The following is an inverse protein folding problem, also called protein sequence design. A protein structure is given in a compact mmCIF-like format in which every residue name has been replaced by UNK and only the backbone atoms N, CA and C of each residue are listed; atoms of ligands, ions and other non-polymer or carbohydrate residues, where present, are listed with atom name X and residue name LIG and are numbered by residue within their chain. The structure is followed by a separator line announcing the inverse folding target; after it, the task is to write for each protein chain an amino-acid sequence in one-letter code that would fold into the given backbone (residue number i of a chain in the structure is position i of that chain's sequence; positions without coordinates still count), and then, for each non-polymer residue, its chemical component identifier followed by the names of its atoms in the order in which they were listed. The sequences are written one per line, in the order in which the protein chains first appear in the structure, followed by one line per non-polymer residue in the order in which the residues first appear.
data_IF_641355988898
#
_entry.id   IF_641355988898
#
_cell.length_a   1.000
_cell.length_b   1.000
_cell.length_c   1.000
_cell.angle_alpha   90.00
_cell.angle_beta   90.00
_cell.angle_gamma   90.00
#
_symmetry.space_group_name_H-M   'P 1'
#
loop_
_entity.id
_entity.type
_entity.pdbx_description
1 polymer ?
#
# COMPACT_ATOMS: atom_id res chain seq x y z
N UNK A 1 20.70 -33.69 12.66
CA UNK A 1 20.74 -33.64 12.13
C UNK A 1 19.76 -33.29 12.21
N UNK A 2 19.92 -32.45 12.43
CA UNK A 2 18.38 -32.12 12.79
C UNK A 2 18.73 -30.61 12.96
N UNK A 3 19.29 -30.07 13.43
CA UNK A 3 19.15 -28.98 13.76
C UNK A 3 18.29 -28.25 12.64
N UNK A 4 18.09 -28.72 12.29
CA UNK A 4 18.06 -27.62 11.51
C UNK A 4 17.08 -27.21 11.66
N UNK A 5 16.33 -27.42 11.68
CA UNK A 5 15.18 -27.01 11.96
C UNK A 5 14.96 -26.24 12.76
N UNK A 6 15.09 -26.57 13.64
CA UNK A 6 14.74 -25.82 14.49
C UNK A 6 14.64 -24.30 14.05
N UNK A 7 15.58 -24.26 13.36
CA UNK A 7 16.16 -22.93 12.86
C UNK A 7 15.08 -21.74 12.73
N UNK A 8 14.41 -22.79 11.49
CA UNK A 8 13.19 -22.08 11.19
C UNK A 8 12.80 -21.81 11.55
N UNK A 9 12.10 -22.61 12.68
CA UNK A 9 11.10 -21.73 13.15
C UNK A 9 11.53 -20.83 13.64
N UNK A 10 12.50 -20.31 14.60
CA UNK A 10 12.39 -19.51 15.53
C UNK A 10 12.27 -18.16 14.35
N UNK A 11 12.45 -18.19 13.25
CA UNK A 11 12.36 -17.20 12.55
C UNK A 11 11.23 -16.95 12.11
N UNK A 12 10.84 -17.81 11.89
CA UNK A 12 9.11 -17.15 11.65
C UNK A 12 8.65 -17.02 12.85
N UNK A 13 8.87 -17.62 13.65
CA UNK A 13 8.09 -16.97 14.94
C UNK A 13 8.75 -15.29 14.62
N UNK A 14 9.56 -14.92 14.88
CA UNK A 14 10.14 -13.44 14.91
C UNK A 14 8.65 -12.83 14.00
N UNK A 15 8.51 -13.60 12.87
CA UNK A 15 7.86 -12.71 12.26
C UNK A 15 6.32 -12.37 12.72
N UNK A 16 6.16 -13.47 12.95
CA UNK A 16 5.32 -13.78 13.59
C UNK A 16 4.67 -13.15 14.79
N UNK A 17 5.73 -13.29 15.96
CA UNK A 17 5.45 -12.23 16.88
C UNK A 17 5.39 -11.11 16.57
N UNK A 18 6.01 -10.51 16.06
CA UNK A 18 5.63 -9.02 15.93
C UNK A 18 4.48 -8.81 15.63
N UNK A 19 3.71 -9.87 15.10
CA UNK A 19 2.53 -9.17 14.30
C UNK A 19 1.80 -9.44 15.53
N UNK A 20 2.22 -10.99 16.03
CA UNK A 20 0.67 -11.26 17.14
C UNK A 20 1.19 -10.26 18.17
N UNK A 21 2.13 -9.97 18.34
CA UNK A 21 2.59 -9.13 19.71
C UNK A 21 1.28 -8.45 20.14
N UNK A 22 1.12 -8.32 19.10
CA UNK A 22 0.09 -6.57 19.15
C UNK A 22 -1.18 -7.62 19.52
N UNK A 23 -1.20 -8.60 19.00
CA UNK A 23 -2.92 -9.14 19.61
C UNK A 23 -2.40 -9.15 20.93
N UNK A 24 -2.06 -9.23 21.31
CA UNK A 24 -1.79 -9.68 22.74
C UNK A 24 -2.62 -8.38 23.59
N UNK A 25 -2.69 -7.62 22.84
CA UNK A 25 -3.29 -6.20 23.52
C UNK A 25 -4.45 -6.33 23.42
N UNK A 26 -4.52 -7.02 24.07
CA UNK A 26 -5.80 -6.89 24.30
C UNK A 26 -6.34 -5.90 25.06
N UNK A 27 -5.56 -5.03 25.20
CA UNK A 27 -6.23 -3.61 26.05
C UNK A 27 -6.90 -3.19 24.94
N UNK A 28 -7.87 -2.63 24.79
CA UNK A 28 -8.34 -1.20 23.92
C UNK A 28 -7.16 -0.42 24.31
N UNK A 29 -7.33 -0.04 25.58
CA UNK A 29 -6.60 1.43 25.65
C UNK A 29 -5.09 1.46 25.42
N UNK A 30 -4.62 0.52 25.85
CA UNK A 30 -3.14 0.06 24.99
C UNK A 30 -3.11 0.29 23.63
N UNK A 31 -4.10 -0.70 22.71
CA UNK A 31 -4.06 -0.24 21.49
C UNK A 31 -4.31 0.95 21.09
N UNK A 32 -5.38 1.84 21.53
CA UNK A 32 -5.59 3.34 20.44
C UNK A 32 -4.00 3.71 21.09
N UNK A 33 -3.33 4.00 22.29
CA UNK A 33 -2.04 4.49 22.70
C UNK A 33 -0.67 4.12 21.51
N UNK A 34 -1.15 2.87 21.29
CA UNK A 34 0.22 2.27 20.63
C UNK A 34 -0.76 3.13 18.60
N UNK A 35 -1.83 2.93 19.00
CA UNK A 35 -2.14 3.21 17.21
C UNK A 35 -1.63 4.84 17.60
N UNK A 36 -1.19 5.66 18.30
CA UNK A 36 -1.14 6.77 18.08
C UNK A 36 0.13 6.78 17.77
N UNK A 37 0.82 6.56 18.46
CA UNK A 37 2.01 6.10 18.67
C UNK A 37 2.49 6.32 16.86
N UNK A 38 2.21 5.20 16.91
CA UNK A 38 2.46 4.58 15.53
C UNK A 38 1.69 5.45 14.09
N UNK A 39 0.74 6.71 14.63
CA UNK A 39 0.17 6.98 13.31
C UNK A 39 0.16 8.80 13.46
N UNK A 40 0.89 8.52 14.59
CA UNK A 40 1.29 10.13 14.62
C UNK A 40 -0.19 11.13 14.65
N UNK A 41 -1.33 10.15 15.10
CA UNK A 41 -2.62 11.22 15.34
C UNK A 41 -3.82 10.79 14.22
N UNK A 42 -2.63 10.72 13.14
CA UNK A 42 -3.47 10.12 11.88
C UNK A 42 -3.11 8.93 10.97
N UNK A 43 -4.23 8.18 10.78
CA UNK A 43 -4.20 6.94 9.83
C UNK A 43 -3.47 7.38 8.44
N UNK A 44 -4.35 8.76 7.64
CA UNK A 44 -3.66 9.30 6.36
C UNK A 44 -3.21 10.37 6.51
N UNK A 45 -2.13 10.67 5.60
CA UNK A 45 -1.39 11.76 5.52
C UNK A 45 -1.62 12.68 4.41
N UNK A 46 -2.30 13.41 4.33
CA UNK A 46 -2.27 13.94 2.67
C UNK A 46 -1.26 14.96 2.84
N UNK A 47 -0.08 14.98 1.67
CA UNK A 47 0.80 16.00 1.59
C UNK A 47 0.14 17.47 1.11
N UNK A 48 0.87 18.41 1.60
CA UNK A 48 0.15 19.79 1.50
C UNK A 48 -0.39 20.13 0.30
N UNK A 49 0.49 19.72 -0.97
CA UNK A 49 -0.05 19.97 -2.23
C UNK A 49 -0.85 19.39 -3.17
N UNK A 50 -1.74 17.90 -2.30
CA UNK A 50 -2.11 16.93 -2.59
C UNK A 50 -3.70 17.45 -2.12
N UNK A 51 -4.52 17.23 -3.34
CA UNK A 51 -6.33 17.61 -3.41
C UNK A 51 -6.88 15.94 -2.34
N UNK A 52 -6.96 16.08 -1.59
CA UNK A 52 -7.41 14.80 -0.43
C UNK A 52 -9.11 14.38 -1.16
N UNK A 53 -9.41 15.00 -1.94
CA UNK A 53 -10.76 14.70 -2.27
C UNK A 53 -10.74 13.01 -2.99
N UNK A 54 -11.41 12.38 -2.49
CA UNK A 54 -11.08 10.74 -2.57
C UNK A 54 -13.10 10.13 -1.96
N UNK A 55 -13.12 9.23 -2.80
CA UNK A 55 -14.44 8.60 -2.42
C UNK A 55 -14.64 8.04 -0.88
N UNK A 56 -15.40 8.17 -0.13
CA UNK A 56 -15.49 7.65 1.39
C UNK A 56 -14.81 5.87 1.44
N UNK A 57 -15.44 5.27 0.31
CA UNK A 57 -15.24 3.89 0.30
C UNK A 57 -13.58 4.10 -0.20
N UNK A 58 -12.89 4.59 -0.76
CA UNK A 58 -11.31 4.47 -1.47
C UNK A 58 -11.15 4.45 0.27
N UNK A 59 -11.67 5.93 0.93
CA UNK A 59 -11.20 6.40 2.04
C UNK A 59 -11.37 5.36 3.46
N UNK A 60 -12.12 4.95 3.59
CA UNK A 60 -12.57 4.03 4.64
C UNK A 60 -11.26 2.59 4.32
N UNK A 61 -11.03 2.38 3.19
CA UNK A 61 -10.25 1.02 2.67
C UNK A 61 -8.96 1.32 3.03
N UNK A 62 -8.35 3.13 2.95
CA UNK A 62 -7.23 3.15 3.15
C UNK A 62 -6.77 3.49 4.31
N UNK A 63 -8.21 3.79 5.04
CA UNK A 63 -7.60 3.76 6.74
C UNK A 63 -7.39 2.45 7.52
N UNK A 64 -8.09 1.54 6.73
CA UNK A 64 -8.15 -0.23 7.08
C UNK A 64 -7.24 -0.72 6.54
N UNK A 65 -5.91 -0.77 5.82
CA UNK A 65 -4.99 -0.86 5.35
C UNK A 65 -4.05 0.12 6.11
N UNK A 66 -4.04 1.07 6.59
CA UNK A 66 -3.38 1.75 7.61
C UNK A 66 -3.33 0.97 8.55
N UNK A 67 -4.59 0.83 9.07
CA UNK A 67 -4.50 0.26 10.76
C UNK A 67 -3.77 -1.30 10.69
N UNK A 68 -3.94 -2.28 9.61
CA UNK A 68 -3.33 -3.32 9.27
C UNK A 68 -1.46 -3.13 9.12
N UNK A 69 -1.22 -2.38 8.19
CA UNK A 69 -0.06 -2.01 8.38
C UNK A 69 0.48 -1.68 9.31
N UNK A 70 -0.06 -0.73 10.07
CA UNK A 70 0.49 -0.29 11.60
C UNK A 70 1.29 1.06 11.52
N UNK A 71 0.97 1.81 10.46
CA UNK A 71 1.86 3.11 9.99
C UNK A 71 0.89 3.79 9.45
N UNK A 72 1.12 5.28 9.69
CA UNK A 72 0.44 6.23 9.12
C UNK A 72 0.54 6.65 7.62
N UNK A 73 -0.26 6.29 6.27
CA UNK A 73 -0.10 6.14 5.11
C UNK A 73 -0.03 7.49 4.66
N UNK A 74 1.50 7.80 4.04
CA UNK A 74 1.86 9.00 3.24
C UNK A 74 1.53 8.81 1.84
N UNK A 75 -0.12 9.76 1.23
CA UNK A 75 -0.36 10.18 0.58
C UNK A 75 0.31 10.99 -0.43
N UNK A 76 0.76 10.95 -1.23
CA UNK A 76 1.38 11.76 -2.47
C UNK A 76 0.97 12.47 -3.56
N UNK A 77 -0.59 11.29 -4.11
CA UNK A 77 -1.38 12.22 -4.93
C UNK A 77 -2.36 11.33 -4.30
N UNK A 78 -3.80 12.57 -5.07
CA UNK A 78 -5.27 11.55 -5.01
C UNK A 78 -5.98 12.26 -5.43
N UNK A 79 -7.16 12.94 -5.66
CA UNK A 79 -7.55 13.29 -6.68
C UNK A 79 -6.84 14.59 -7.76
N UNK A 80 -7.28 14.25 -8.73
CA UNK A 80 -6.73 15.30 -9.93
C UNK A 80 -7.85 15.47 -10.32
N UNK A 81 -7.39 17.20 -11.08
CA UNK A 81 -8.29 17.75 -11.97
C UNK A 81 -8.48 17.23 -13.49
N UNK A 82 -8.58 16.77 -14.51
CA UNK A 82 -8.33 16.97 -16.03
C UNK A 82 -7.49 17.70 -16.56
N UNK A 83 -6.92 18.79 -16.38
CA UNK A 83 -6.18 19.66 -16.43
C UNK A 83 -4.69 19.05 -15.74
N UNK A 84 -4.83 19.16 -14.54
CA UNK A 84 -3.91 18.60 -14.10
C UNK A 84 -2.84 17.45 -14.18
N UNK A 85 -3.89 16.30 -14.69
CA UNK A 85 -3.60 15.24 -14.96
C UNK A 85 -3.19 14.82 -16.06
N UNK A 86 -3.40 15.85 -17.53
CA UNK A 86 -2.85 16.11 -18.54
C UNK A 86 -1.36 16.71 -17.84
N UNK A 87 -1.08 17.57 -17.53
CA UNK A 87 0.17 17.78 -17.40
C UNK A 87 1.31 17.08 -16.37
N UNK A 88 0.08 16.67 -15.37
CA UNK A 88 1.74 15.52 -15.19
C UNK A 88 1.59 14.62 -16.17
N UNK A 89 1.02 14.19 -17.13
CA UNK A 89 1.50 12.94 -17.91
C UNK A 89 0.61 11.37 -17.84
N UNK A 90 -0.56 11.69 -16.94
CA UNK A 90 -1.38 10.65 -16.35
C UNK A 90 -2.20 10.29 -17.90
N UNK A 91 -2.82 9.02 -17.43
CA UNK A 91 -4.08 8.50 -18.58
C UNK A 91 -4.93 9.49 -18.65
N UNK A 92 -5.38 9.37 -19.68
CA UNK A 92 -6.91 10.22 -20.14
C UNK A 92 -8.07 9.24 -19.09
N UNK A 93 -7.86 8.69 -18.66
CA UNK A 93 -9.00 7.56 -18.59
C UNK A 93 -8.25 6.95 -16.50
N UNK A 94 -7.57 8.13 -16.03
CA UNK A 94 -6.72 8.14 -14.85
C UNK A 94 -8.09 8.04 -13.34
N UNK A 95 -8.00 6.73 -12.85
CA UNK A 95 -8.71 6.89 -11.68
C UNK A 95 -8.71 7.93 -10.80
N UNK A 96 -7.30 8.65 -10.68
CA UNK A 96 -7.08 9.92 -9.90
C UNK A 96 -8.59 11.37 -10.27
N UNK A 97 -8.60 11.07 -11.69
CA UNK A 97 -9.78 11.69 -11.53
C UNK A 97 -11.22 11.89 -11.49
N UNK A 98 -11.35 10.93 -10.55
CA UNK A 98 -12.96 10.16 -10.24
C UNK A 98 -12.75 10.00 -8.74
N UNK A 99 -11.79 10.16 -7.70
CA UNK A 99 -11.11 10.63 -6.75
C UNK A 99 -11.19 8.91 -6.42
N UNK A 100 -11.37 7.95 -7.48
CA UNK A 100 -10.94 6.80 -7.18
C UNK A 100 -9.49 6.15 -6.75
N UNK A 101 -8.56 7.07 -7.00
CA UNK A 101 -6.96 6.54 -6.63
C UNK A 101 -6.13 7.38 -5.95
N UNK A 102 -5.08 6.64 -5.32
CA UNK A 102 -4.16 7.36 -4.56
C UNK A 102 -3.20 6.58 -5.14
N UNK A 103 -1.75 7.70 -4.44
CA UNK A 103 -0.51 7.28 -4.66
C UNK A 103 0.18 7.20 -3.16
N UNK A 104 0.65 6.22 -2.39
CA UNK A 104 1.08 5.67 -1.13
C UNK A 104 2.80 5.82 -1.87
N UNK A 105 3.04 6.79 -0.86
CA UNK A 105 5.06 6.71 -0.54
C UNK A 105 5.26 5.86 0.75
N UNK A 106 6.41 4.66 -0.39
CA UNK A 106 6.69 3.19 0.38
C UNK A 106 8.39 4.03 1.05
N UNK A 107 8.62 4.58 0.87
CA UNK A 107 10.30 4.92 0.85
C UNK A 107 10.58 4.19 2.29
N UNK A 108 12.15 3.84 1.72
CA UNK A 108 12.75 2.72 2.84
C UNK A 108 11.95 1.46 3.20
N UNK A 109 11.51 0.94 2.47
CA UNK A 109 10.87 -0.58 2.82
C UNK A 109 11.41 -1.49 2.13
N UNK A 110 11.59 -2.36 2.64
CA UNK A 110 11.44 -3.94 1.74
C UNK A 110 10.87 -4.27 1.13
N UNK A 111 11.31 -5.57 0.25
CA UNK A 111 10.02 -6.20 -0.76
C UNK A 111 9.32 -6.82 -0.11
N UNK A 112 9.81 -7.39 1.37
CA UNK A 112 8.49 -8.25 2.47
C UNK A 112 7.87 -7.50 2.47
N UNK A 113 8.13 -5.91 2.61
CA UNK A 113 6.60 -4.74 3.32
C UNK A 113 6.41 -4.37 2.67
N UNK A 114 6.80 -4.37 1.10
CA UNK A 114 6.18 -3.94 -0.20
C UNK A 114 4.85 -5.11 -0.45
N UNK A 115 5.29 -6.40 -0.29
CA UNK A 115 4.44 -7.27 -0.85
C UNK A 115 3.48 -7.84 0.68
N UNK A 116 3.65 -7.29 1.55
CA UNK A 116 2.74 -7.10 2.73
C UNK A 116 1.91 -6.17 2.39
N UNK A 117 2.09 -5.32 1.88
CA UNK A 117 1.53 -3.85 1.64
C UNK A 117 0.33 -4.68 0.46
N UNK A 118 0.75 -4.84 -0.39
CA UNK A 118 0.09 -5.17 -1.30
C UNK A 118 -1.24 -6.11 -1.25
N UNK A 119 -0.59 -7.23 -0.37
CA UNK A 119 -1.97 -7.97 0.32
C UNK A 119 -3.05 -7.50 0.94
N UNK A 120 -2.18 -6.49 1.53
CA UNK A 120 -3.28 -5.75 2.50
C UNK A 120 -4.46 -4.87 1.81
N UNK A 121 -3.93 -4.33 0.47
CA UNK A 121 -4.60 -3.39 -0.43
C UNK A 121 -5.58 -4.57 -1.03
N UNK A 122 -5.12 -5.62 -1.93
CA UNK A 122 -6.32 -6.66 -2.19
C UNK A 122 -7.29 -6.89 -0.98
N UNK A 123 -6.81 -7.27 0.26
CA UNK A 123 -7.55 -8.18 1.10
C UNK A 123 -8.42 -7.22 1.08
N UNK A 124 -8.89 -5.59 1.23
CA UNK A 124 -9.65 -4.47 1.49
C UNK A 124 -9.96 -4.02 0.07
N UNK A 125 -10.00 -4.72 -0.82
CA UNK A 125 -10.68 -4.13 -1.97
C UNK A 125 -9.95 -3.68 -3.03
N UNK A 126 -8.86 -3.15 -3.20
CA UNK A 126 -8.12 -2.20 -4.16
C UNK A 126 -8.54 -3.38 -5.26
N UNK A 127 -8.29 -2.51 -6.35
CA UNK A 127 -8.56 -3.39 -7.49
C UNK A 127 -6.99 -3.16 -8.48
N UNK A 128 -6.69 -1.88 -8.85
CA UNK A 128 -5.76 -1.21 -9.71
C UNK A 128 -4.29 -0.94 -8.96
N UNK A 129 -3.11 -1.85 -9.07
CA UNK A 129 -2.07 -1.56 -8.17
C UNK A 129 -0.74 -1.63 -9.25
N UNK A 130 -0.58 -0.36 -8.99
CA UNK A 130 1.03 0.00 -9.78
C UNK A 130 2.19 0.46 -8.54
N UNK A 131 3.22 -0.37 -9.33
CA UNK A 131 4.68 -0.22 -8.39
C UNK A 131 5.56 0.79 -9.19
N UNK A 132 5.67 1.41 -8.09
CA UNK A 132 6.91 2.28 -9.07
C UNK A 132 8.31 2.59 -7.76
N UNK A 133 9.29 1.82 -8.24
CA UNK A 133 10.24 1.41 -7.86
C UNK A 133 11.87 1.16 -8.29
N UNK A 134 12.61 2.20 -8.47
CA UNK A 134 12.67 3.64 -8.25
C UNK A 134 11.51 4.55 -8.85
N UNK A 135 11.04 5.35 -8.20
CA UNK A 135 10.40 6.20 -9.19
C UNK A 135 11.31 7.56 -9.98
N UNK A 136 10.71 7.30 -11.19
CA UNK A 136 11.08 8.45 -11.67
C UNK A 136 11.46 9.78 -11.06
N UNK A 137 10.84 10.37 -10.47
CA UNK A 137 11.34 11.61 -9.82
C UNK A 137 11.76 11.67 -8.35
N UNK A 138 12.24 10.19 -8.04
CA UNK A 138 13.19 10.05 -6.82
C UNK A 138 12.01 9.77 -5.92
N UNK A 139 10.49 9.11 -5.43
CA UNK A 139 10.07 8.73 -4.86
C UNK A 139 9.89 7.28 -5.37
N UNK A 140 9.62 6.66 -3.84
CA UNK A 140 9.22 5.20 -4.13
C UNK A 140 7.41 5.07 -3.70
N UNK A 141 6.81 4.68 -4.56
CA UNK A 141 5.24 4.61 -3.91
C UNK A 141 4.60 3.22 -5.01
N UNK A 142 3.35 3.00 -4.12
CA UNK A 142 2.61 2.72 -4.69
C UNK A 142 1.24 2.92 -5.46
N UNK A 143 0.81 2.88 -6.41
CA UNK A 143 -1.18 3.20 -6.49
C UNK A 143 -1.83 2.48 -6.82
N UNK A 144 -2.26 2.67 -6.00
CA UNK A 144 -4.14 2.13 -5.29
C UNK A 144 -5.11 2.53 -6.04
N UNK A 145 -5.73 1.58 -6.48
CA UNK A 145 -7.45 2.39 -7.30
C UNK A 145 -8.43 1.75 -7.39
N UNK A 146 -9.63 1.94 -7.48
CA UNK A 146 -11.02 0.88 -7.41
C UNK A 146 -11.25 0.54 -8.90
N UNK A 147 -10.38 0.70 -9.58
CA UNK A 147 -10.66 0.27 -11.42
C UNK A 147 -10.93 -1.53 -11.51
N UNK A 148 -10.44 -1.58 -12.46
CA UNK A 148 -10.34 -3.00 -12.76
C UNK A 148 -9.43 -3.67 -12.28
N UNK A 149 -9.16 -4.72 -11.77
CA UNK A 149 -8.27 -6.15 -11.22
C UNK A 149 -7.01 -6.26 -12.53
N UNK A 150 -5.98 -5.31 -12.21
CA UNK A 150 -4.68 -5.95 -12.51
C UNK A 150 -3.53 -4.92 -12.13
N UNK A 151 -2.54 -5.57 -12.34
CA UNK A 151 -1.31 -4.67 -11.59
C UNK A 151 -0.29 -4.23 -13.16
N UNK A 152 0.48 -3.17 -12.63
CA UNK A 152 1.77 -2.70 -13.77
C UNK A 152 3.03 -2.44 -12.71
N UNK A 153 4.00 -2.00 -13.92
CA UNK A 153 5.25 -1.39 -12.62
C UNK A 153 5.37 0.08 -13.09
N UNK A 154 6.94 0.59 -13.35
CA UNK A 154 7.03 1.42 -13.29
C UNK A 154 6.84 2.11 -14.88
N UNK A 155 6.74 1.64 -16.03
CA UNK A 155 6.66 2.28 -17.10
C UNK A 155 4.41 2.43 -17.48
N UNK A 156 4.64 2.07 -16.97
CA UNK A 156 2.88 2.64 -16.76
C UNK A 156 2.31 1.23 -17.37
N UNK A 157 3.45 -0.03 -17.80
CA UNK A 157 2.93 -0.97 -18.60
C UNK A 157 2.88 -2.21 -17.73
N UNK A 158 1.84 -3.35 -18.27
CA UNK A 158 1.72 -4.28 -17.28
C UNK A 158 2.67 -5.12 -17.47
N UNK A 159 3.35 -5.01 -18.23
CA UNK A 159 5.09 -5.96 -18.75
C UNK A 159 6.18 -5.39 -18.03
N UNK A 160 5.70 -3.95 -17.04
CA UNK A 160 7.02 -3.64 -16.11
C UNK A 160 6.62 -3.78 -15.18
N UNK A 161 6.08 -5.02 -14.73
CA UNK A 161 5.73 -5.17 -13.36
C UNK A 161 6.40 -5.49 -12.73
N UNK A 162 7.57 -5.61 -11.40
CA UNK A 162 8.55 -6.26 -10.85
C UNK A 162 8.38 -7.72 -10.51
N UNK A 163 9.47 -8.63 -10.47
CA UNK A 163 9.21 -10.21 -10.21
C UNK A 163 8.12 -10.08 -8.79
N UNK A 164 8.95 -9.84 -7.60
CA UNK A 164 8.72 -9.68 -6.27
C UNK A 164 6.75 -9.30 -6.53
N UNK A 165 6.62 -8.34 -6.90
CA UNK A 165 5.26 -7.70 -7.17
C UNK A 165 4.45 -8.92 -7.93
N UNK A 166 4.63 -9.15 -9.00
CA UNK A 166 3.91 -10.60 -9.77
C UNK A 166 3.56 -11.64 -9.04
N UNK A 167 4.62 -12.22 -8.12
CA UNK A 167 4.67 -13.35 -7.72
C UNK A 167 3.90 -13.29 -6.09
N UNK A 168 3.51 -11.98 -5.99
CA UNK A 168 2.27 -11.92 -4.63
C UNK A 168 1.13 -11.55 -5.47
N UNK A 169 0.84 -10.80 -6.86
CA UNK A 169 -0.18 -10.34 -7.14
C UNK A 169 -1.38 -11.64 -7.97
N UNK A 170 -0.09 -11.95 -8.94
CA UNK A 170 -0.59 -12.66 -9.91
C UNK A 170 -1.38 -13.97 -9.75
N UNK A 171 -0.88 -14.99 -8.07
CA UNK A 171 -1.56 -15.89 -7.87
C UNK A 171 -3.34 -15.20 -7.17
N UNK A 172 -3.36 -13.36 -7.10
CA UNK A 172 -4.63 -13.43 -6.54
C UNK A 172 -5.11 -12.82 -7.55
N UNK A 173 -5.08 -13.38 -8.61
CA UNK A 173 -5.49 -12.75 -9.89
C UNK A 173 -5.76 -11.60 -10.52
N UNK A 174 -4.56 -10.98 -10.28
CA UNK A 174 -4.29 -9.65 -10.86
C UNK A 174 -3.04 -9.99 -12.47
N UNK A 175 -4.07 -9.48 -13.13
CA UNK A 175 -3.21 -9.61 -14.47
C UNK A 175 -2.35 -8.87 -14.89
N UNK A 176 -1.19 -9.08 -15.21
CA UNK A 176 -0.04 -8.39 -15.66
C UNK A 176 -0.20 -8.06 -17.11
#
# INVERSE_FOLDING_TARGET
STEPQSIVEGDGNNFDNAATSESNIVDDDNNTELTQKNFDGKLLNFLPHTDPRISSQLREIMENVAKEYGRTLTITSAYRSPGYNAKVGGSGKSMHMQGKAVDIRLTNTSIADRQRFMQLLVKNGIKGIGAYFPAKDGGYFIHADLGGKRQWGPSGSRRSSYGWQQSTLKPLGYIV
#
